data_IF_178857938920
#
_entry.id   IF_178857938920
#
_cell.length_a   1.000
_cell.length_b   1.000
_cell.length_c   1.000
_cell.angle_alpha   90.00
_cell.angle_beta   90.00
_cell.angle_gamma   90.00
#
_symmetry.space_group_name_H-M   'P 1'
#
loop_
_entity.id
_entity.type
_entity.pdbx_description
1 polymer ?
#
# COMPACT_ATOMS: atom_id res chain seq x y z
N UNK A 1 -14.03 14.65 10.65
CA UNK A 1 -13.51 14.43 9.78
C UNK A 1 -13.49 12.68 9.76
N UNK A 2 -13.66 11.74 8.94
CA UNK A 2 -13.60 10.53 9.04
C UNK A 2 -12.13 10.31 8.60
N UNK A 3 -11.40 9.03 8.91
CA UNK A 3 -10.27 8.50 8.93
C UNK A 3 -9.66 8.62 7.69
N UNK A 4 -10.58 8.55 6.40
CA UNK A 4 -10.10 8.60 4.59
C UNK A 4 -9.36 10.11 4.54
N UNK A 5 -10.50 11.17 4.55
CA UNK A 5 -9.99 12.32 4.90
C UNK A 5 -8.66 12.74 5.31
N UNK A 6 -9.06 12.68 6.65
CA UNK A 6 -7.56 13.23 7.74
C UNK A 6 -6.62 12.44 7.20
N UNK A 7 -6.84 11.30 6.14
CA UNK A 7 -5.60 10.24 5.50
C UNK A 7 -4.86 11.69 4.46
N UNK A 8 -5.94 11.46 3.50
CA UNK A 8 -5.79 12.32 2.17
C UNK A 8 -5.40 13.54 2.45
N UNK A 9 -6.08 14.29 3.67
CA UNK A 9 -5.25 15.65 3.92
C UNK A 9 -3.52 15.49 4.48
N UNK A 10 -3.80 14.75 5.60
CA UNK A 10 -2.38 14.44 5.91
C UNK A 10 -1.21 14.12 4.98
N UNK A 11 -1.48 13.35 3.83
CA UNK A 11 -0.25 12.98 3.27
C UNK A 11 0.16 14.27 1.80
N UNK A 12 -1.11 14.88 1.89
CA UNK A 12 -1.14 16.55 0.80
C UNK A 12 -0.34 17.12 1.50
N UNK A 13 -0.84 17.90 2.54
CA UNK A 13 0.06 18.58 3.38
C UNK A 13 1.51 18.62 3.92
N UNK A 14 1.90 17.27 3.81
CA UNK A 14 3.50 16.62 3.81
C UNK A 14 3.99 16.42 2.08
N UNK A 15 3.14 16.57 1.36
CA UNK A 15 3.77 16.10 -0.50
C UNK A 15 4.42 15.26 -0.26
N UNK A 16 3.58 14.04 0.17
CA UNK A 16 3.87 12.73 0.02
C UNK A 16 3.73 11.91 -1.22
N UNK A 17 2.30 12.62 -1.83
CA UNK A 17 1.80 12.26 -3.66
C UNK A 17 3.12 12.82 -4.21
N UNK A 18 3.28 11.97 -5.10
CA UNK A 18 4.51 11.76 -6.12
C UNK A 18 4.16 13.12 -7.04
N UNK A 19 2.85 12.62 -7.62
CA UNK A 19 1.62 13.46 -8.39
C UNK A 19 0.40 13.77 -8.69
N UNK A 20 -0.07 14.27 -9.30
CA UNK A 20 -1.93 14.30 -9.21
C UNK A 20 -2.03 12.74 -10.18
N UNK A 21 -1.44 11.94 -10.41
CA UNK A 21 -1.99 10.37 -10.65
C UNK A 21 -2.25 9.47 -9.63
N UNK A 22 -0.73 9.64 -8.83
CA UNK A 22 -0.69 9.26 -7.42
C UNK A 22 -1.59 9.16 -6.93
N UNK A 23 -1.84 10.58 -6.44
CA UNK A 23 -2.95 11.03 -5.31
C UNK A 23 -5.05 10.87 -5.91
N UNK A 24 -4.72 10.39 -7.14
CA UNK A 24 -6.33 9.99 -7.72
C UNK A 24 -6.25 8.41 -7.80
N UNK A 25 -5.15 7.95 -7.87
CA UNK A 25 -5.46 5.99 -7.36
C UNK A 25 -5.43 5.92 -6.16
N UNK A 26 -4.62 6.61 -5.47
CA UNK A 26 -5.17 7.01 -3.73
C UNK A 26 -6.74 6.41 -3.37
N UNK A 27 -7.10 8.18 -3.84
CA UNK A 27 -8.63 8.56 -3.16
C UNK A 27 -9.04 7.42 -4.05
N UNK A 28 -9.32 6.98 -5.23
CA UNK A 28 -9.98 6.11 -5.56
C UNK A 28 -9.91 4.87 -5.26
N UNK A 29 -8.94 4.16 -4.56
CA UNK A 29 -9.31 2.89 -3.37
C UNK A 29 -10.00 3.42 -2.31
N UNK A 30 -9.43 4.40 -1.83
CA UNK A 30 -10.08 5.04 -0.35
C UNK A 30 -11.28 4.93 -0.40
N UNK A 31 -11.85 5.78 -1.41
CA UNK A 31 -13.49 5.64 -2.17
C UNK A 31 -14.14 4.16 -1.81
N UNK A 32 -13.39 3.88 -2.34
CA UNK A 32 -14.18 2.50 -2.86
C UNK A 32 -14.15 1.43 -1.36
N UNK A 33 -13.19 1.26 -0.68
CA UNK A 33 -12.93 0.37 -0.05
C UNK A 33 -12.41 0.84 1.42
N UNK A 34 -12.40 1.85 1.24
CA UNK A 34 -12.29 2.36 3.41
C UNK A 34 -13.13 1.84 4.64
N UNK A 35 -14.73 1.56 3.76
CA UNK A 35 -15.86 1.14 4.56
C UNK A 35 -15.80 -0.09 5.09
N UNK A 36 -15.01 -1.11 3.87
CA UNK A 36 -14.84 -2.54 4.44
C UNK A 36 -14.51 -2.98 5.81
N UNK A 37 -15.13 -3.98 6.18
CA UNK A 37 -14.95 -5.05 7.34
C UNK A 37 -13.02 -5.40 7.17
N UNK A 38 -12.48 -5.29 6.22
CA UNK A 38 -11.50 -6.01 6.48
C UNK A 38 -10.54 -4.31 6.41
N UNK A 39 -11.05 -3.49 6.37
CA UNK A 39 -10.25 -2.28 6.05
C UNK A 39 -9.59 -2.03 7.80
N UNK A 40 -8.32 -1.60 7.19
CA UNK A 40 -7.27 -1.13 8.48
C UNK A 40 -5.89 -0.68 7.98
N UNK A 41 -5.33 0.64 9.02
CA UNK A 41 -4.49 1.24 8.84
C UNK A 41 -3.27 0.90 8.17
N UNK A 42 -2.65 -0.93 8.18
CA UNK A 42 -1.69 -1.82 7.17
C UNK A 42 -2.36 -1.38 5.82
N UNK A 43 -3.62 -2.35 5.69
CA UNK A 43 -3.89 -2.05 4.19
C UNK A 43 -4.12 -0.37 3.49
N UNK A 44 -4.91 0.11 4.26
CA UNK A 44 -4.00 2.08 4.06
C UNK A 44 -3.45 1.99 3.00
N UNK A 45 -1.87 1.51 4.01
CA UNK A 45 -0.74 1.85 3.94
C UNK A 45 0.06 1.17 2.53
N UNK A 46 -0.61 -0.52 2.40
CA UNK A 46 -0.40 -0.88 0.77
C UNK A 46 -1.19 -0.14 -0.24
N UNK A 47 -2.31 0.07 -0.02
CA UNK A 47 -3.21 1.13 -1.05
C UNK A 47 -2.43 2.01 -1.44
N UNK A 48 -1.89 2.55 -0.42
CA UNK A 48 -0.91 4.44 -0.89
C UNK A 48 0.35 3.71 -1.56
N UNK A 49 0.63 2.42 -1.46
CA UNK A 49 2.14 2.43 -2.12
C UNK A 49 1.89 1.79 -3.47
N UNK A 50 0.66 0.62 -3.83
CA UNK A 50 0.01 0.29 -4.86
C UNK A 50 -0.74 1.38 -5.76
N UNK A 51 -0.67 2.54 -5.27
CA UNK A 51 -1.12 3.53 -6.07
C UNK A 51 -0.20 4.09 -7.06
N UNK A 52 0.89 4.37 -6.77
CA UNK A 52 2.59 4.93 -7.34
C UNK A 52 2.04 5.11 -8.86
N UNK A 53 1.58 3.39 -9.51
CA UNK A 53 1.83 3.19 -10.68
C UNK A 53 0.30 2.92 -11.25
N UNK A 54 -0.15 2.59 -12.54
CA UNK A 54 -0.96 2.03 -12.90
C UNK A 54 -0.95 0.03 -13.06
N UNK A 55 0.38 -0.26 -13.49
CA UNK A 55 0.48 -1.76 -13.23
C UNK A 55 -0.01 -2.35 -11.43
N UNK A 56 0.85 -1.83 -10.35
CA UNK A 56 0.46 -2.02 -9.30
C UNK A 56 -0.83 -1.59 -8.28
N UNK A 57 -1.55 -0.41 -9.19
CA UNK A 57 -2.76 -0.05 -8.90
C UNK A 57 -4.16 -1.28 -9.27
N UNK A 58 -3.60 -1.81 -10.75
CA UNK A 58 -4.58 -2.65 -11.46
C UNK A 58 -4.30 -3.85 -10.67
N UNK A 59 -3.19 -4.44 -9.72
CA UNK A 59 -3.05 -5.68 -9.21
C UNK A 59 -3.69 -5.30 -7.70
N UNK A 60 -3.63 -4.29 -6.81
CA UNK A 60 -4.49 -3.77 -5.46
C UNK A 60 -5.91 -4.10 -6.19
N UNK A 61 -6.57 -3.57 -7.11
CA UNK A 61 -7.76 -3.59 -7.44
C UNK A 61 -8.54 -4.67 -7.77
N UNK A 62 -7.80 -5.91 -8.34
CA UNK A 62 -8.17 -6.68 -8.18
C UNK A 62 -8.65 -7.80 -6.99
N UNK A 63 -6.87 -7.97 -5.91
CA UNK A 63 -7.25 -8.53 -4.56
C UNK A 63 -8.16 -7.79 -4.16
N UNK A 64 -8.39 -6.79 -3.86
CA UNK A 64 -9.67 -6.05 -3.12
C UNK A 64 -11.12 -6.28 -3.43
N UNK A 65 -11.18 -6.05 -4.89
CA UNK A 65 -11.91 -6.89 -5.23
C UNK A 65 -12.72 -8.30 -5.20
N UNK A 66 -11.63 -9.26 -4.85
CA UNK A 66 -11.64 -10.84 -4.61
C UNK A 66 -12.50 -10.64 -2.75
N UNK A 67 -11.24 -9.84 -2.12
CA UNK A 67 -11.84 -9.90 -0.91
C UNK A 67 -13.07 -9.21 -0.09
N UNK A 68 -13.36 -8.37 -1.41
CA UNK A 68 -15.42 -7.88 -1.05
C UNK A 68 -16.11 -8.48 -2.02
N UNK A 69 -15.82 -9.30 -2.88
CA UNK A 69 -16.72 -10.35 -3.51
C UNK A 69 -16.91 -11.69 -2.40
N UNK A 70 -15.91 -11.88 -1.99
CA UNK A 70 -15.60 -13.43 -1.31
C UNK A 70 -15.90 -13.32 0.49
N UNK A 71 -16.61 -11.24 0.78
CA UNK A 71 -16.86 -10.97 1.98
C UNK A 71 -15.95 -11.41 2.82
N UNK A 72 -14.65 -11.30 2.88
CA UNK A 72 -13.62 -11.25 3.51
C UNK A 72 -14.05 -10.23 5.12
N UNK A 73 -13.18 -10.54 6.09
CA UNK A 73 -13.29 -9.83 7.43
C UNK A 73 -11.85 -9.21 7.46
N UNK A 74 -10.75 -9.63 6.94
CA UNK A 74 -9.38 -9.18 7.45
C UNK A 74 -8.66 -9.66 6.08
N UNK A 75 -7.17 -9.06 6.05
CA UNK A 75 -6.49 -9.24 5.33
C UNK A 75 -5.65 -10.39 4.80
N UNK A 76 -5.75 -11.47 5.41
CA UNK A 76 -5.24 -12.61 5.44
C UNK A 76 -4.58 -13.36 4.30
N UNK A 77 -5.81 -13.30 3.32
CA UNK A 77 -5.82 -13.87 2.02
C UNK A 77 -5.01 -12.67 1.10
N UNK A 78 -5.02 -11.53 1.37
CA UNK A 78 -4.05 -10.43 0.88
C UNK A 78 -3.07 -10.73 1.01
N UNK A 79 -2.49 -10.95 2.14
CA UNK A 79 -1.01 -11.14 2.45
C UNK A 79 -0.87 -12.48 2.15
N UNK A 80 -1.51 -13.54 2.57
CA UNK A 80 -0.90 -15.21 1.09
C UNK A 80 -0.33 -14.60 -0.25
N UNK A 81 -1.48 -13.87 -1.15
CA UNK A 81 -1.27 -13.27 -2.29
C UNK A 81 0.09 -12.34 -2.15
N UNK A 82 0.31 -11.37 -1.45
CA UNK A 82 1.68 -11.10 -1.61
C UNK A 82 2.65 -11.30 -1.68
N UNK A 83 3.09 -12.54 -0.97
CA UNK A 83 3.86 -13.55 -0.44
C UNK A 83 3.90 -14.47 -1.81
N UNK A 84 3.25 -15.49 -2.53
CA UNK A 84 3.10 -15.14 -3.34
C UNK A 84 4.06 -14.13 -4.44
N UNK A 85 3.47 -13.46 -5.11
CA UNK A 85 4.00 -12.51 -5.71
C UNK A 85 5.12 -11.96 -5.45
N UNK A 86 5.56 -11.67 -4.05
CA UNK A 86 7.06 -11.75 -3.77
C UNK A 86 7.99 -12.89 -4.21
N UNK A 87 7.81 -13.94 -4.08
CA UNK A 87 8.71 -14.95 -4.80
C UNK A 87 8.09 -15.31 -6.65
N UNK A 88 7.45 -14.21 -6.82
CA UNK A 88 7.71 -14.19 -8.34
C UNK A 88 8.93 -13.68 -9.15
N UNK A 89 8.99 -12.57 -8.28
CA UNK A 89 9.41 -11.53 -8.88
C UNK A 89 11.06 -11.47 -8.04
N UNK A 90 12.01 -10.88 -9.03
CA UNK A 90 13.52 -11.06 -8.61
C UNK A 90 13.84 -9.26 -8.09
N UNK A 91 13.19 -8.84 -8.94
CA UNK A 91 13.40 -7.33 -8.77
C UNK A 91 12.71 -6.38 -7.75
N UNK A 92 12.43 -4.84 -7.92
CA UNK A 92 12.45 -4.01 -7.41
C UNK A 92 10.47 -4.49 -6.72
N UNK A 93 9.82 -5.17 -7.67
CA UNK A 93 8.96 -5.07 -7.60
C UNK A 93 8.33 -6.52 -6.13
N UNK A 94 9.39 -7.44 -6.17
CA UNK A 94 9.63 -8.49 -4.73
C UNK A 94 9.54 -7.34 -3.07
N UNK A 95 10.61 -6.21 -3.54
CA UNK A 95 10.73 -5.47 -2.32
C UNK A 95 9.32 -4.66 -2.06
N UNK A 96 8.38 -4.28 -2.88
CA UNK A 96 7.38 -3.90 -2.73
C UNK A 96 6.27 -4.45 -2.51
N UNK A 97 5.79 -6.07 -2.91
CA UNK A 97 5.08 -6.72 -1.98
C UNK A 97 5.32 -7.28 -0.62
N UNK A 98 7.12 -7.54 -0.22
CA UNK A 98 7.43 -8.00 0.95
C UNK A 98 7.02 -6.56 1.83
N UNK A 99 7.10 -5.36 1.47
CA UNK A 99 6.90 -3.78 2.23
C UNK A 99 5.04 -4.02 2.24
N UNK A 100 4.32 -4.53 1.20
CA UNK A 100 3.01 -4.59 1.74
C UNK A 100 2.33 -5.17 2.30
N UNK A 101 3.15 -6.43 2.61
CA UNK A 101 2.71 -8.05 3.62
C UNK A 101 3.37 -6.97 4.97
N UNK A 102 4.45 -6.44 4.70
CA UNK A 102 5.13 -5.98 6.56
C UNK A 102 4.08 -4.83 6.89
N UNK A 103 3.09 -4.11 5.91
CA UNK A 103 2.39 -3.17 6.59
C UNK A 103 1.04 -3.98 7.19
N UNK A 104 0.41 -4.97 6.30
CA UNK A 104 -0.39 -5.99 6.95
C UNK A 104 -0.09 -6.32 8.32
N UNK A 105 1.18 -6.93 8.28
CA UNK A 105 1.44 -7.69 9.61
C UNK A 105 1.64 -6.70 10.90
N UNK A 106 1.78 -5.21 10.25
CA UNK A 106 1.98 -4.49 11.92
C UNK A 106 3.56 -3.91 11.80
N UNK A 107 4.37 -4.47 11.00
CA UNK A 107 5.95 -4.57 11.02
C UNK A 107 6.21 -3.79 10.23
N UNK A 108 7.71 -3.13 10.64
CA UNK A 108 8.49 -2.32 10.14
C UNK A 108 9.00 -3.08 8.68
N UNK A 109 9.19 -2.50 7.68
CA UNK A 109 9.78 -2.61 6.25
C UNK A 109 11.38 -2.44 6.72
N UNK A 110 12.56 -3.08 5.80
CA UNK A 110 13.54 -3.02 6.08
C UNK A 110 13.90 -3.56 4.87
N UNK A 111 14.92 -2.61 3.98
CA UNK A 111 15.23 -3.18 2.51
C UNK A 111 16.66 -3.73 2.87
N UNK A 112 16.76 -5.15 2.59
CA UNK A 112 18.06 -6.06 2.73
C UNK A 112 19.41 -5.32 2.51
N UNK A 113 20.67 -5.32 3.09
CA UNK A 113 21.34 -4.15 2.85
C UNK A 113 22.11 -4.50 1.23
N UNK A 114 22.09 -6.05 0.81
CA UNK A 114 22.77 -6.30 -0.24
C UNK A 114 21.46 -6.31 -1.62
N UNK A 115 20.85 -5.93 -1.81
CA UNK A 115 19.35 -6.25 -2.54
C UNK A 115 19.82 -5.06 -3.79
N UNK A 116 20.43 -5.47 -4.60
CA UNK A 116 20.28 -4.45 -5.61
C UNK A 116 18.85 -4.54 -6.55
N UNK A 117 18.48 -3.23 -5.87
CA UNK A 117 17.25 -2.74 -6.91
C UNK A 117 17.63 -1.22 -7.30
N UNK A 118 17.04 -0.96 -8.45
CA UNK A 118 17.06 -0.03 -9.26
C UNK A 118 16.48 1.26 -8.35
N UNK A 119 17.27 2.54 -8.62
CA UNK A 119 17.29 3.78 -7.56
C UNK A 119 15.71 4.09 -7.44
N UNK A 120 15.07 3.45 -8.52
CA UNK A 120 13.50 4.19 -8.70
C UNK A 120 12.80 3.62 -7.63
N UNK A 121 12.85 2.10 -6.99
CA UNK A 121 12.34 1.18 -6.34
C UNK A 121 12.99 1.58 -4.60
N UNK A 122 13.94 2.08 -4.65
CA UNK A 122 14.44 2.69 -3.31
C UNK A 122 13.97 4.19 -3.44
N UNK A 123 13.78 4.84 -3.72
CA UNK A 123 12.58 5.59 -4.14
C UNK A 123 11.42 5.75 -3.15
N UNK A 124 10.81 4.88 -3.97
CA UNK A 124 9.18 4.29 -3.80
C UNK A 124 9.07 4.35 -1.98
N UNK A 125 10.06 2.99 -2.24
CA UNK A 125 10.61 2.61 -0.51
C UNK A 125 10.62 3.68 0.41
N UNK A 126 11.05 4.67 0.35
CA UNK A 126 11.46 5.83 1.51
C UNK A 126 10.29 6.73 1.37
N UNK A 127 9.28 7.05 0.37
CA UNK A 127 8.30 7.49 0.13
C UNK A 127 7.49 7.11 1.01
N UNK A 128 7.00 5.74 0.86
CA UNK A 128 5.88 4.80 1.21
C UNK A 128 5.89 4.46 2.54
N UNK A 129 7.83 4.39 3.56
CA UNK A 129 7.66 4.63 4.68
C UNK A 129 7.70 6.08 5.34
N UNK A 130 7.47 6.81 4.30
CA UNK A 130 7.30 8.07 5.21
C UNK A 130 5.72 8.53 5.27
N UNK A 131 5.22 8.00 4.33
CA UNK A 131 3.35 7.79 4.50
C UNK A 131 3.07 6.88 5.19
N UNK A 132 3.62 5.56 5.40
CA UNK A 132 3.01 4.74 6.37
C UNK A 132 3.09 5.18 8.07
N UNK A 133 4.28 6.27 8.48
CA UNK A 133 4.67 6.88 9.53
C UNK A 133 3.59 7.81 9.47
N UNK A 134 3.26 8.78 8.88
CA UNK A 134 2.25 9.53 8.77
C UNK A 134 0.54 8.95 8.76
N UNK A 135 0.67 7.57 8.19
CA UNK A 135 -0.58 7.09 8.29
C UNK A 135 -0.98 6.91 9.82
N UNK A 136 0.15 5.82 10.22
CA UNK A 136 -0.15 5.47 11.68
C UNK A 136 -0.59 6.27 12.58
N UNK A 137 -0.21 8.01 12.52
CA UNK A 137 -0.45 9.02 13.69
C UNK A 137 -1.61 9.57 13.32
N UNK A 138 -2.96 9.18 12.20
CA UNK A 138 -4.14 9.43 12.32
C UNK A 138 -5.29 8.99 13.31
N UNK A 139 -5.95 9.65 13.89
CA UNK A 139 -6.96 9.18 15.16
C UNK A 139 -7.88 8.86 14.03
#
# INVERSE_FOLDING_TARGET
MGFRDSCIQALDEKKLFEDSGHKTRFKELMDCYSDYPFFGKGLCKCMYLSAWDEEHFAVMLGILTELALGRERNTEEMRRQGEELAMKHIDGDSCLYQMSNAFLDGKSFRLPEHTQIQPEFVYIIERAQKAAEVIDRIE
#
